data_IF_811439498157
#
_entry.id   IF_811439498157
#
_cell.length_a   1.000
_cell.length_b   1.000
_cell.length_c   1.000
_cell.angle_alpha   90.00
_cell.angle_beta   90.00
_cell.angle_gamma   90.00
#
_symmetry.space_group_name_H-M   'P 1'
#
loop_
_entity.id
_entity.type
_entity.pdbx_description
1 polymer ?
#
# COMPACT_ATOMS: atom_id res chain seq x y z
N UNK A 1 -13.79 14.76 8.39
CA UNK A 1 -13.24 13.76 7.41
C UNK A 1 -14.91 13.68 7.32
N UNK A 2 -15.18 13.42 5.70
CA UNK A 2 -16.14 13.12 4.77
C UNK A 2 -16.31 11.74 4.31
N UNK A 3 -17.92 11.20 4.06
CA UNK A 3 -18.32 10.12 3.83
C UNK A 3 -17.60 9.75 2.65
N UNK A 4 -17.43 10.49 1.48
CA UNK A 4 -16.29 10.10 0.09
C UNK A 4 -15.03 9.61 0.51
N UNK A 5 -14.63 10.28 2.16
CA UNK A 5 -13.11 9.66 2.40
C UNK A 5 -12.98 8.80 3.02
N UNK A 6 -14.31 8.73 3.68
CA UNK A 6 -14.04 6.67 4.30
C UNK A 6 -14.31 6.34 3.40
N UNK A 7 -15.48 6.35 2.44
CA UNK A 7 -15.58 5.20 1.14
C UNK A 7 -14.07 5.21 0.51
N UNK A 8 -13.54 6.13 0.14
CA UNK A 8 -12.52 5.86 -0.46
C UNK A 8 -11.26 5.03 0.39
N UNK A 9 -10.83 5.26 1.72
CA UNK A 9 -10.78 4.47 2.85
C UNK A 9 -10.74 3.18 2.08
N UNK A 10 -12.30 2.46 2.35
CA UNK A 10 -12.59 0.98 2.33
C UNK A 10 -12.81 0.49 1.22
N UNK A 11 -12.80 1.17 0.48
CA UNK A 11 -12.59 1.15 -1.39
C UNK A 11 -11.16 0.58 -1.41
N UNK A 12 -10.19 1.74 -1.41
CA UNK A 12 -8.39 0.87 -1.40
C UNK A 12 -8.43 0.30 -0.36
N UNK A 13 -8.57 0.35 0.75
CA UNK A 13 -8.36 -1.15 2.17
C UNK A 13 -8.88 -2.29 1.37
N UNK A 14 -9.96 -2.52 0.87
CA UNK A 14 -10.42 -3.89 0.43
C UNK A 14 -9.83 -4.44 -1.37
N UNK A 15 -9.38 -3.11 -2.00
CA UNK A 15 -8.56 -3.26 -2.75
C UNK A 15 -7.40 -4.06 -2.86
N UNK A 16 -6.42 -3.52 -1.83
CA UNK A 16 -5.24 -3.76 -1.42
C UNK A 16 -5.68 -5.01 -0.55
N UNK A 17 -6.52 -5.73 -0.10
CA UNK A 17 -6.68 -6.62 0.85
C UNK A 17 -6.65 -7.94 -0.59
N UNK A 18 -7.36 -7.69 -1.16
CA UNK A 18 -8.30 -8.61 -2.10
C UNK A 18 -6.85 -8.84 -3.16
N UNK A 19 -6.29 -7.55 -3.57
CA UNK A 19 -5.42 -8.08 -4.57
C UNK A 19 -4.20 -8.79 -3.88
N UNK A 20 -3.44 -8.06 -2.45
CA UNK A 20 -2.56 -9.20 -1.67
C UNK A 20 -3.15 -10.47 -1.20
N UNK A 21 -4.45 -11.32 -1.21
CA UNK A 21 -4.83 -11.92 -0.91
C UNK A 21 -4.63 -13.18 -2.44
N UNK A 22 -4.96 -12.42 -3.20
CA UNK A 22 -5.09 -13.11 -4.82
C UNK A 22 -3.17 -13.10 -5.23
N UNK A 23 -2.33 -12.42 -5.18
CA UNK A 23 -1.18 -12.02 -5.48
C UNK A 23 -0.53 -13.44 -4.43
N UNK A 24 -1.15 -13.64 -2.89
CA UNK A 24 -0.27 -14.82 -2.12
C UNK A 24 -0.70 -16.19 -2.90
N UNK A 25 -1.94 -16.09 -3.11
CA UNK A 25 -2.10 -17.80 -3.90
C UNK A 25 -1.78 -17.81 -5.28
N UNK A 26 -2.02 -16.85 -6.19
CA UNK A 26 -0.80 -16.98 -7.37
C UNK A 26 -0.20 -17.29 -7.85
N UNK A 27 1.26 -16.65 -6.79
CA UNK A 27 2.78 -17.18 -6.75
C UNK A 27 3.49 -17.21 -5.32
N UNK A 28 2.89 -18.69 -4.55
CA UNK A 28 3.61 -19.13 -3.46
C UNK A 28 4.79 -19.05 -3.61
N UNK A 29 5.92 -18.05 -3.57
CA UNK A 29 7.19 -18.00 -3.72
C UNK A 29 8.35 -17.09 -4.61
N UNK A 30 6.92 -15.78 -5.21
CA UNK A 30 7.56 -14.44 -5.66
C UNK A 30 8.05 -14.10 -4.66
N UNK A 31 8.63 -13.87 -3.17
CA UNK A 31 9.55 -12.92 -2.68
C UNK A 31 10.03 -12.18 -3.53
N UNK A 32 9.91 -11.26 -3.65
CA UNK A 32 10.07 -9.47 -4.67
C UNK A 32 11.55 -10.07 -4.82
N UNK A 33 11.70 -8.90 -5.90
CA UNK A 33 13.56 -9.05 -6.52
C UNK A 33 14.61 -8.82 -5.51
N UNK A 34 15.63 -9.66 -5.60
CA UNK A 34 16.37 -9.45 -4.82
C UNK A 34 17.33 -8.26 -5.14
N UNK A 35 17.55 -7.36 -4.88
CA UNK A 35 18.77 -6.42 -5.24
C UNK A 35 19.58 -6.26 -4.34
N UNK A 36 20.91 -5.52 -4.67
CA UNK A 36 21.81 -5.43 -3.69
C UNK A 36 21.45 -4.94 -2.14
N UNK A 37 20.70 -3.71 -2.10
CA UNK A 37 20.32 -3.15 -1.12
C UNK A 37 18.92 -3.72 -0.52
N UNK A 38 18.39 -4.62 -0.72
CA UNK A 38 17.07 -5.30 -0.25
C UNK A 38 15.98 -5.90 -0.92
N UNK A 39 15.03 -6.69 -0.38
CA UNK A 39 14.20 -7.21 -1.31
C UNK A 39 13.01 -6.32 -1.83
N UNK A 40 12.74 -6.05 -3.36
CA UNK A 40 12.08 -5.06 -3.69
C UNK A 40 10.88 -5.67 -4.13
N UNK A 41 10.12 -5.96 -3.46
CA UNK A 41 8.54 -6.05 -3.65
C UNK A 41 7.31 -5.30 -4.86
N UNK A 42 7.72 -6.02 -5.66
CA UNK A 42 7.09 -5.50 -7.19
C UNK A 42 6.17 -5.83 -7.04
N UNK A 43 5.62 -6.87 -6.93
CA UNK A 43 3.95 -7.45 -6.85
C UNK A 43 3.24 -6.42 -5.53
N UNK A 44 3.91 -6.38 -4.78
CA UNK A 44 2.99 -5.70 -3.83
C UNK A 44 3.31 -4.17 -3.76
N UNK A 45 4.12 -3.40 -4.63
CA UNK A 45 4.28 -2.37 -5.35
C UNK A 45 3.14 -1.77 -5.72
N UNK A 46 3.03 -2.87 -7.37
CA UNK A 46 2.26 -2.70 -7.84
C UNK A 46 0.54 -2.69 -6.93
N UNK A 47 0.21 -3.79 -6.48
CA UNK A 47 -1.22 -3.62 -5.71
C UNK A 47 -1.54 -2.60 -4.70
N UNK A 48 -0.08 -1.88 -4.22
CA UNK A 48 -0.25 -0.51 -3.40
C UNK A 48 -0.68 0.19 -4.68
N UNK A 49 0.11 0.89 -5.83
CA UNK A 49 0.11 1.44 -6.45
C UNK A 49 -1.42 1.44 -7.20
N UNK A 50 -1.97 0.68 -7.59
CA UNK A 50 -3.25 0.44 -7.71
C UNK A 50 -4.63 0.94 -6.97
N UNK A 51 -4.59 0.01 -5.24
CA UNK A 51 -5.23 0.49 -4.55
C UNK A 51 -5.06 2.09 -4.20
N UNK A 52 -4.27 2.64 -3.69
CA UNK A 52 -4.12 3.92 -3.44
C UNK A 52 -4.18 5.13 -4.80
N UNK A 53 -3.90 4.42 -6.24
CA UNK A 53 -4.36 5.27 -7.23
C UNK A 53 -6.37 5.31 -6.92
N UNK A 54 -6.82 4.24 -6.80
CA UNK A 54 -8.35 4.07 -7.26
C UNK A 54 -8.81 5.13 -5.26
N UNK A 55 -7.85 4.73 -4.64
CA UNK A 55 -8.56 5.82 -3.23
C UNK A 55 -8.42 7.05 -3.51
N UNK A 56 -7.08 7.79 -4.42
CA UNK A 56 -6.85 8.90 -4.56
C UNK A 56 -8.31 9.44 -5.68
N UNK A 57 -8.42 8.21 -6.72
CA UNK A 57 -9.48 9.09 -7.63
C UNK A 57 -10.81 9.21 -6.92
N UNK A 58 -11.21 8.01 -6.13
CA UNK A 58 -12.33 8.60 -5.41
C UNK A 58 -12.50 9.81 -4.21
N UNK A 59 -11.36 9.38 -3.02
CA UNK A 59 -11.09 10.45 -2.70
C UNK A 59 -10.98 11.80 -3.05
N UNK A 60 -9.71 11.98 -3.40
CA UNK A 60 -9.77 13.16 -3.74
C UNK A 60 -8.39 13.62 -3.28
N UNK A 61 -8.17 15.14 -2.94
CA UNK A 61 -7.12 16.00 -2.19
C UNK A 61 -7.03 15.60 -0.45
N UNK A 62 -7.98 15.46 -0.05
CA UNK A 62 -7.91 15.18 1.22
C UNK A 62 -6.94 13.69 1.39
N UNK A 63 -7.49 13.06 0.43
CA UNK A 63 -6.95 11.41 0.70
C UNK A 63 -5.47 11.39 0.54
N UNK A 64 -5.02 12.31 -0.47
CA UNK A 64 -3.35 12.19 -0.63
C UNK A 64 -2.53 12.34 0.52
N UNK A 65 -3.34 12.89 1.42
CA UNK A 65 -2.09 12.80 2.88
C UNK A 65 -2.57 11.93 3.76
N UNK A 66 -3.64 10.82 3.69
CA UNK A 66 -4.29 10.23 3.92
C UNK A 66 -3.51 8.61 3.29
N UNK A 67 -3.13 8.45 2.44
CA UNK A 67 -2.31 7.29 1.58
C UNK A 67 -1.43 6.85 2.29
N UNK A 68 0.02 7.97 2.78
CA UNK A 68 1.04 7.42 2.94
C UNK A 68 1.04 6.99 4.78
N UNK A 69 0.02 7.77 5.52
CA UNK A 69 -0.44 7.02 6.69
C UNK A 69 -1.29 6.22 6.96
N UNK A 70 -1.82 5.51 5.82
CA UNK A 70 -2.47 3.82 6.23
C UNK A 70 -1.46 3.09 5.35
N UNK A 71 -0.25 3.29 4.20
CA UNK A 71 1.17 2.77 4.02
C UNK A 71 1.50 2.01 5.05
N UNK A 72 2.03 3.37 5.91
CA UNK A 72 3.04 3.30 7.13
C UNK A 72 2.36 2.08 8.11
N UNK A 73 1.03 2.64 8.32
CA UNK A 73 0.27 1.58 9.13
C UNK A 73 0.30 0.24 8.68
N UNK A 74 -0.27 -0.51 7.48
CA UNK A 74 -0.26 -1.56 6.89
C UNK A 74 1.53 -2.05 6.82
N UNK A 75 2.52 -1.36 6.93
CA UNK A 75 3.79 -1.69 7.03
C UNK A 75 4.36 -1.99 8.04
N UNK A 76 3.88 -0.97 9.52
CA UNK A 76 4.11 -1.83 10.47
C UNK A 76 3.54 -2.97 11.29
N UNK A 77 1.98 -3.07 10.59
CA UNK A 77 1.59 -4.01 10.85
C UNK A 77 2.03 -5.20 10.55
N UNK A 78 2.25 -5.32 9.24
CA UNK A 78 3.24 -6.69 8.40
C UNK A 78 4.61 -6.61 9.15
N UNK A 79 5.43 -5.50 9.61
CA UNK A 79 6.54 -6.37 10.50
C UNK A 79 6.62 -6.68 11.70
N UNK A 80 5.30 -6.15 12.37
CA UNK A 80 4.95 -6.76 13.76
C UNK A 80 4.64 -7.98 13.36
N UNK A 81 3.57 -8.76 12.63
CA UNK A 81 3.07 -9.92 11.74
C UNK A 81 4.65 -10.70 11.41
N UNK A 82 5.53 -10.45 10.89
CA UNK A 82 6.73 -10.64 9.94
C UNK A 82 7.57 -11.39 11.35
N UNK A 83 7.58 -10.41 12.32
CA UNK A 83 8.68 -10.54 13.64
C UNK A 83 7.99 -11.73 14.51
N UNK A 84 6.19 -11.57 14.21
CA UNK A 84 5.69 -12.99 15.03
C UNK A 84 5.61 -14.42 14.45
N UNK A 85 6.40 -13.98 13.40
CA UNK A 85 6.32 -15.40 12.70
C UNK A 85 7.85 -16.06 12.71
N UNK A 86 8.48 -15.08 12.59
CA UNK A 86 10.04 -15.32 12.83
C UNK A 86 10.68 -16.49 13.43
N UNK A 87 11.26 -17.40 13.49
CA UNK A 87 12.32 -18.52 14.22
C UNK A 87 12.82 -17.61 15.06
N UNK A 88 13.16 -18.09 16.39
CA UNK A 88 13.39 -17.02 17.45
C UNK A 88 14.90 -17.19 17.61
N UNK A 89 15.56 -17.99 16.58
CA UNK A 89 17.37 -18.38 16.57
C UNK A 89 18.31 -17.89 16.40
N UNK A 90 18.32 -16.73 15.81
CA UNK A 90 18.85 -16.12 14.48
C UNK A 90 19.08 -14.61 15.52
N UNK A 91 20.46 -14.23 15.94
CA UNK A 91 21.01 -13.12 16.55
C UNK A 91 21.38 -12.16 15.57
N UNK A 92 20.77 -10.55 15.25
CA UNK A 92 20.88 -10.19 14.11
C UNK A 92 19.96 -10.13 13.28
N UNK A 93 18.98 -10.78 13.53
CA UNK A 93 17.75 -10.74 12.71
C UNK A 93 16.46 -9.63 12.57
N UNK A 94 16.50 -8.94 13.51
CA UNK A 94 15.98 -7.78 14.01
C UNK A 94 16.25 -6.78 13.30
N UNK A 95 17.86 -6.99 13.24
CA UNK A 95 18.14 -5.68 12.55
C UNK A 95 18.40 -6.01 10.93
N UNK A 96 18.68 -7.08 10.44
CA UNK A 96 18.38 -7.68 9.28
C UNK A 96 16.99 -7.45 8.54
N UNK A 97 16.32 -7.46 9.38
CA UNK A 97 14.51 -7.73 8.47
C UNK A 97 14.43 -6.23 8.52
N UNK A 98 14.71 -5.54 10.30
CA UNK A 98 14.26 -3.98 9.94
C UNK A 98 15.36 -3.42 8.93
N UNK A 99 16.24 -3.30 7.96
CA UNK A 99 16.82 -3.01 7.49
C UNK A 99 16.72 -3.25 5.75
N UNK A 100 15.84 -4.62 5.77
CA UNK A 100 15.27 -5.23 4.45
C UNK A 100 14.32 -4.44 4.35
N UNK A 101 13.59 -4.14 5.22
CA UNK A 101 11.92 -3.87 5.14
C UNK A 101 12.07 -2.49 5.16
N UNK A 102 12.53 -1.50 5.71
CA UNK A 102 13.03 -0.32 5.57
C UNK A 102 12.79 0.26 4.09
N UNK A 103 13.62 -0.31 3.40
CA UNK A 103 13.74 0.03 1.95
C UNK A 103 12.40 -0.23 1.04
N UNK A 104 11.60 -1.69 1.47
CA UNK A 104 10.31 -1.67 0.83
C UNK A 104 9.41 -1.09 1.75
N UNK A 105 9.26 -0.38 2.48
CA UNK A 105 8.18 0.16 3.22
C UNK A 105 8.51 1.76 2.95
N UNK A 106 9.54 2.32 2.42
CA UNK A 106 10.13 3.43 1.98
C UNK A 106 9.37 3.76 0.27
N UNK A 107 9.92 2.18 -0.54
CA UNK A 107 9.60 2.32 -1.88
C UNK A 107 7.91 2.07 -1.60
N UNK A 108 6.91 1.32 -0.61
CA UNK A 108 5.61 1.20 -1.30
C UNK A 108 4.92 2.70 -0.36
N UNK A 109 6.04 3.53 0.40
CA UNK A 109 5.21 4.65 0.47
C UNK A 109 5.30 5.44 -0.30
N UNK A 110 6.14 5.83 -0.70
CA UNK A 110 6.53 6.66 -2.28
C UNK A 110 5.56 6.28 -3.13
N UNK A 111 5.82 4.92 -3.76
CA UNK A 111 4.54 4.56 -4.78
C UNK A 111 3.27 4.70 -4.41
N UNK A 112 3.05 5.07 -3.09
CA UNK A 112 1.78 4.94 -2.74
C UNK A 112 1.27 6.64 -2.97
N UNK A 113 1.95 7.92 -2.64
CA UNK A 113 1.70 8.55 -2.49
C UNK A 113 1.80 9.63 -4.58
N UNK A 114 2.42 8.81 -5.17
CA UNK A 114 2.89 9.09 -6.09
C UNK A 114 1.44 8.78 -7.11
N UNK A 115 0.86 7.47 -6.66
CA UNK A 115 -0.16 6.91 -7.15
C UNK A 115 -1.71 7.75 -6.72
N UNK A 116 -1.61 7.55 -5.23
CA UNK A 116 -2.66 8.48 -5.00
C UNK A 116 -3.14 9.93 -5.35
N UNK A 117 -1.48 10.41 -5.81
CA UNK A 117 -1.40 12.03 -6.90
C UNK A 117 -2.05 11.88 -8.32
N UNK A 118 -1.56 10.81 -8.65
CA UNK A 118 -2.21 10.28 -10.33
C UNK A 118 -3.48 9.94 -9.81
N UNK A 119 -3.98 9.11 -9.04
CA UNK A 119 -5.46 9.28 -8.97
C UNK A 119 -6.04 10.13 -8.65
N UNK A 120 -5.72 11.56 -7.93
CA UNK A 120 -6.14 12.70 -8.04
C UNK A 120 -6.73 13.80 -9.03
N UNK A 121 -5.45 13.38 -9.68
CA UNK A 121 -5.18 14.01 -10.78
C UNK A 121 -6.54 13.53 -11.84
N UNK A 122 -6.51 12.28 -12.14
CA UNK A 122 -7.42 11.61 -12.85
C UNK A 122 -8.89 12.13 -12.71
N UNK A 123 -9.04 12.50 -11.12
CA UNK A 123 -10.52 12.41 -10.90
C UNK A 123 -10.95 13.75 -10.90
N UNK A 124 -9.70 14.88 -11.07
CA UNK A 124 -9.77 16.60 -11.61
C UNK A 124 -10.17 16.55 -13.21
N UNK A 125 -9.74 15.62 -13.69
CA UNK A 125 -10.15 15.93 -14.94
C UNK A 125 -11.23 14.72 -15.43
N UNK A 126 -11.40 13.57 -14.84
CA UNK A 126 -12.93 12.75 -14.84
C UNK A 126 -13.35 12.58 -13.81
N UNK A 127 -14.33 13.45 -12.96
CA UNK A 127 -14.96 13.29 -12.27
C UNK A 127 -15.69 12.16 -11.86
N UNK A 128 -15.98 10.99 -11.04
CA UNK A 128 -16.15 10.26 -10.48
C UNK A 128 -17.73 9.89 -10.35
N UNK A 129 -18.45 9.63 -11.64
CA UNK A 129 -20.39 9.66 -11.39
C UNK A 129 -20.84 9.01 -10.50
N UNK A 130 -20.35 7.86 -9.82
CA UNK A 130 -20.85 7.58 -8.31
C UNK A 130 -20.60 8.73 -7.02
N UNK A 131 -20.19 9.77 -7.19
CA UNK A 131 -19.68 10.78 -6.07
C UNK A 131 -20.25 12.02 -6.53
N UNK A 132 -20.54 12.29 -7.43
CA UNK A 132 -21.69 13.46 -8.09
C UNK A 132 -23.33 13.64 -7.53
N UNK A 133 -23.42 12.09 -7.48
CA UNK A 133 -24.92 12.71 -6.41
C UNK A 133 -24.88 12.72 -5.05
N UNK A 134 -23.82 12.50 -3.99
CA UNK A 134 -23.16 13.05 -2.35
C UNK A 134 -23.03 14.38 -2.44
N UNK A 135 -23.08 15.23 -3.22
CA UNK A 135 -23.05 16.91 -2.90
C UNK A 135 -24.28 17.49 -2.59
#
# INVERSE_FOLDING_TARGET
MTLRTLLACTVAAMVLLVLTIVLSRLQPGMGGIMTRIGQLPTTELLAVAIAMGLGGYLGGRPFRFLAPALVVLIGFASLIAAWALAPPQVEGTGSWLVRNNLLGLLLTATAAVLAAWVGEYVARRWPPPALARLR
#
